data_IF_932764770425
#
_entry.id   IF_932764770425
#
_cell.length_a   1.000
_cell.length_b   1.000
_cell.length_c   1.000
_cell.angle_alpha   90.00
_cell.angle_beta   90.00
_cell.angle_gamma   90.00
#
_symmetry.space_group_name_H-M   'P 1'
#
loop_
_entity.id
_entity.type
_entity.pdbx_description
1 polymer ?
#
# COMPACT_ATOMS: atom_id res chain seq x y z
N UNK A 1 -3.57 -12.16 -0.32
CA UNK A 1 -3.72 -12.29 -1.92
C UNK A 1 -4.34 -13.73 -1.72
N UNK A 2 -5.40 -14.08 -3.05
CA UNK A 2 -5.54 -15.33 -3.31
C UNK A 2 -4.85 -16.34 -4.21
N UNK A 3 -4.72 -17.60 -4.35
CA UNK A 3 -4.54 -18.48 -5.02
C UNK A 3 -4.00 -17.57 -6.56
N UNK A 4 -5.22 -17.59 -6.86
CA UNK A 4 -5.72 -16.79 -8.27
C UNK A 4 -4.90 -15.47 -8.75
N UNK A 5 -4.86 -14.79 -7.59
CA UNK A 5 -4.10 -13.35 -8.39
C UNK A 5 -2.39 -13.84 -8.15
N UNK A 6 -2.08 -14.65 -6.90
CA UNK A 6 -0.65 -15.01 -7.32
C UNK A 6 -0.39 -15.75 -8.48
N UNK A 7 -1.46 -16.62 -9.04
CA UNK A 7 -0.75 -17.34 -10.26
C UNK A 7 -1.09 -16.39 -11.76
N UNK A 8 -1.88 -15.52 -11.35
CA UNK A 8 -2.41 -14.51 -12.09
C UNK A 8 -0.67 -13.69 -12.51
N UNK A 9 -0.34 -13.01 -11.26
CA UNK A 9 0.54 -11.84 -11.85
C UNK A 9 2.13 -12.91 -11.88
N UNK A 10 2.25 -14.30 -11.80
CA UNK A 10 3.46 -15.07 -12.02
C UNK A 10 3.10 -15.89 -12.95
N UNK A 11 2.29 -15.87 -13.69
CA UNK A 11 2.50 -16.58 -15.27
C UNK A 11 2.06 -18.29 -14.97
N UNK A 12 2.02 -18.54 -14.00
CA UNK A 12 1.59 -19.98 -13.47
C UNK A 12 0.56 -20.69 -13.48
N UNK A 13 0.44 -22.16 -13.29
CA UNK A 13 -1.25 -22.45 -13.06
C UNK A 13 -1.81 -22.35 -11.57
N UNK A 14 -2.66 -21.82 -10.85
CA UNK A 14 -3.32 -21.87 -9.69
C UNK A 14 -3.39 -23.00 -8.79
N UNK A 15 -3.21 -24.42 -9.57
CA UNK A 15 -2.61 -25.65 -8.86
C UNK A 15 -1.56 -25.37 -8.19
N UNK A 16 -0.24 -25.21 -8.99
CA UNK A 16 0.77 -25.08 -8.93
C UNK A 16 0.91 -24.09 -7.64
N UNK A 17 0.65 -23.04 -7.88
CA UNK A 17 0.37 -21.34 -6.39
C UNK A 17 0.10 -22.28 -5.40
N UNK A 18 -1.23 -23.30 -5.28
CA UNK A 18 -2.02 -23.84 -4.11
C UNK A 18 -0.67 -24.55 -3.54
N UNK A 19 -0.27 -25.28 -4.34
CA UNK A 19 0.96 -26.04 -3.69
C UNK A 19 2.21 -25.74 -3.11
N UNK A 20 2.52 -24.47 -3.27
CA UNK A 20 3.26 -23.69 -2.90
C UNK A 20 2.98 -23.12 -1.46
N UNK A 21 1.42 -22.68 -1.75
CA UNK A 21 1.20 -21.73 -0.66
C UNK A 21 0.68 -22.36 0.38
N UNK A 22 0.47 -23.59 -0.02
CA UNK A 22 -0.23 -25.13 1.27
C UNK A 22 1.70 -25.12 1.52
N UNK A 23 2.63 -25.36 1.06
CA UNK A 23 3.61 -25.62 2.00
C UNK A 23 4.21 -24.58 2.61
N UNK A 24 3.87 -22.92 2.52
CA UNK A 24 4.16 -22.15 3.37
C UNK A 24 3.50 -22.06 4.53
N UNK A 25 2.09 -22.41 4.44
CA UNK A 25 1.40 -22.64 5.57
C UNK A 25 1.44 -23.85 6.60
N UNK A 26 2.45 -24.89 5.70
CA UNK A 26 2.77 -25.84 6.91
C UNK A 26 4.34 -25.17 7.53
N UNK A 27 5.42 -24.76 6.88
CA UNK A 27 6.07 -24.04 7.34
C UNK A 27 5.74 -23.31 8.51
N UNK A 28 4.68 -22.68 8.72
CA UNK A 28 3.70 -21.12 9.14
C UNK A 28 4.43 -19.88 8.64
N UNK A 29 5.00 -20.15 7.36
CA UNK A 29 5.76 -19.29 6.70
C UNK A 29 4.17 -17.65 6.17
N UNK A 30 3.10 -18.43 6.16
CA UNK A 30 2.07 -18.00 6.14
C UNK A 30 1.08 -18.83 6.65
N UNK A 31 -0.35 -17.70 6.99
CA UNK A 31 -1.54 -17.95 7.52
C UNK A 31 -2.67 -17.97 6.39
N UNK A 32 -3.63 -18.44 6.75
CA UNK A 32 -5.00 -18.10 5.44
C UNK A 32 -6.33 -17.64 6.14
N UNK A 33 -6.83 -16.62 5.55
CA UNK A 33 -8.12 -15.99 6.09
C UNK A 33 -8.86 -16.31 4.92
N UNK A 34 -10.28 -16.46 5.66
CA UNK A 34 -11.87 -16.25 4.65
C UNK A 34 -11.88 -14.76 4.36
N UNK A 35 -11.62 -14.84 3.00
CA UNK A 35 -12.40 -13.81 1.95
C UNK A 35 -13.25 -13.33 2.74
N UNK A 36 -13.57 -11.90 3.12
CA UNK A 36 -14.87 -11.39 2.75
C UNK A 36 -15.70 -11.49 1.96
N UNK A 37 -17.29 -11.72 2.23
CA UNK A 37 -17.97 -12.42 1.18
C UNK A 37 -18.28 -10.78 0.56
N UNK A 38 -17.92 -10.60 -0.22
CA UNK A 38 -18.54 -9.36 -1.55
C UNK A 38 -19.99 -10.31 -2.58
N UNK A 39 -20.85 -9.58 -1.83
CA UNK A 39 -22.05 -9.86 -3.17
C UNK A 39 -23.29 -10.78 -2.78
N UNK A 40 -24.14 -10.94 -3.59
CA UNK A 40 -25.38 -12.25 -3.34
C UNK A 40 -24.30 -13.26 -3.58
N UNK A 41 -25.23 -14.13 -2.48
CA UNK A 41 -25.02 -15.90 -1.99
C UNK A 41 -25.02 -16.62 -3.52
N UNK A 42 -23.31 -16.60 -3.53
CA UNK A 42 -23.43 -17.37 -4.61
C UNK A 42 -23.04 -18.92 -4.19
N UNK A 43 -23.44 -19.79 -5.30
CA UNK A 43 -22.83 -21.43 -4.84
C UNK A 43 -21.16 -21.62 -4.54
N UNK A 44 -20.51 -21.66 -3.43
CA UNK A 44 -19.44 -21.62 -4.20
C UNK A 44 -18.61 -21.89 -2.58
N UNK A 45 -17.91 -22.59 -2.06
CA UNK A 45 -16.75 -22.30 -0.90
C UNK A 45 -15.59 -20.73 -1.13
N UNK A 46 -15.98 -19.80 0.49
CA UNK A 46 -15.16 -18.50 0.21
C UNK A 46 -13.98 -19.11 0.08
N UNK A 47 -13.15 -17.94 -1.18
CA UNK A 47 -11.89 -18.02 -1.37
C UNK A 47 -10.59 -17.42 -0.29
N UNK A 48 -10.00 -18.52 -0.07
CA UNK A 48 -8.68 -18.50 1.19
C UNK A 48 -7.94 -17.09 0.53
N UNK A 49 -7.75 -16.29 1.61
CA UNK A 49 -6.81 -15.16 1.50
C UNK A 49 -5.59 -16.02 1.93
N UNK A 50 -4.44 -15.71 1.58
CA UNK A 50 -3.08 -15.58 1.99
C UNK A 50 -2.16 -14.95 2.69
N UNK A 51 -2.11 -14.57 3.94
CA UNK A 51 -0.82 -13.41 4.22
C UNK A 51 0.42 -14.11 5.12
N UNK A 52 1.62 -13.22 4.58
CA UNK A 52 2.60 -14.29 4.99
C UNK A 52 2.95 -13.37 6.54
N UNK A 53 2.83 -14.51 7.52
CA UNK A 53 3.35 -14.40 9.11
C UNK A 53 4.45 -13.66 9.36
N UNK A 54 5.35 -13.56 10.36
CA UNK A 54 5.94 -12.94 10.75
C UNK A 54 7.12 -13.70 10.98
N UNK A 55 7.44 -14.86 10.78
CA UNK A 55 8.47 -15.89 10.17
C UNK A 55 8.44 -15.96 9.15
N UNK A 56 7.47 -15.72 7.81
CA UNK A 56 7.84 -16.02 6.46
C UNK A 56 8.11 -14.65 6.27
N UNK A 57 8.06 -13.64 6.87
CA UNK A 57 8.92 -12.28 6.59
C UNK A 57 10.10 -11.92 6.88
N UNK A 58 10.42 -13.01 8.13
CA UNK A 58 11.49 -12.99 8.61
C UNK A 58 12.65 -13.66 7.85
N UNK A 59 12.40 -14.60 6.68
CA UNK A 59 13.13 -15.18 5.50
C UNK A 59 13.63 -14.16 4.52
N UNK A 60 13.09 -12.82 4.33
CA UNK A 60 13.66 -11.50 3.97
C UNK A 60 15.03 -11.47 4.14
N UNK A 61 15.75 -11.45 5.61
CA UNK A 61 16.92 -11.27 5.86
C UNK A 61 16.69 -10.00 7.12
N UNK A 62 17.27 -10.57 8.44
CA UNK A 62 17.31 -10.01 9.10
C UNK A 62 18.73 -9.30 9.74
N UNK A 63 19.51 -9.34 9.10
CA UNK A 63 21.22 -9.31 9.55
C UNK A 63 21.41 -7.76 8.38
N UNK A 64 20.90 -7.38 7.48
CA UNK A 64 20.91 -6.46 7.21
C UNK A 64 20.00 -4.92 7.61
N UNK A 65 18.80 -5.64 7.97
CA UNK A 65 17.88 -5.02 9.13
C UNK A 65 18.65 -4.15 10.21
N UNK A 66 19.31 -5.28 10.86
CA UNK A 66 19.76 -4.49 12.52
C UNK A 66 21.11 -3.85 11.77
N UNK A 67 21.70 -4.34 10.63
CA UNK A 67 22.61 -2.95 10.22
C UNK A 67 21.87 -1.97 9.77
N UNK A 68 20.78 -1.37 9.24
CA UNK A 68 20.23 -0.46 8.83
C UNK A 68 19.41 0.42 10.35
N UNK A 69 18.85 -0.43 11.19
CA UNK A 69 18.33 0.03 12.14
C UNK A 69 19.92 0.68 13.01
N UNK A 70 20.71 -0.09 13.23
CA UNK A 70 22.04 0.71 13.95
C UNK A 70 22.68 1.84 13.55
N UNK A 71 22.77 1.98 12.03
CA UNK A 71 22.98 2.92 11.39
C UNK A 71 22.19 4.63 11.67
N UNK A 72 21.07 3.85 11.44
CA UNK A 72 20.19 4.90 11.60
C UNK A 72 19.52 5.52 13.33
N UNK A 73 19.95 4.65 13.76
CA UNK A 73 20.11 5.22 15.32
C UNK A 73 21.53 5.72 15.61
N UNK A 74 22.22 5.75 15.60
CA UNK A 74 24.03 6.61 15.10
C UNK A 74 23.38 7.93 14.19
N UNK A 75 22.41 7.73 13.56
CA UNK A 75 21.94 9.29 12.75
C UNK A 75 21.72 10.19 13.62
N UNK A 76 20.14 9.60 14.35
CA UNK A 76 19.24 10.17 15.26
C UNK A 76 20.32 10.53 16.36
N UNK A 77 21.09 10.18 17.08
CA UNK A 77 21.68 10.25 18.19
C UNK A 77 22.56 11.45 17.79
N UNK A 78 23.46 11.19 16.87
CA UNK A 78 24.83 12.30 17.16
C UNK A 78 24.19 13.24 15.58
N UNK A 79 23.58 13.58 14.73
CA UNK A 79 22.91 14.26 13.66
C UNK A 79 21.43 15.08 14.38
N UNK A 80 20.17 14.00 14.79
CA UNK A 80 19.57 14.10 15.26
C UNK A 80 18.03 13.81 14.27
N UNK A 81 16.85 13.68 14.56
CA UNK A 81 15.83 13.05 14.37
C UNK A 81 15.52 13.94 12.67
N UNK A 82 16.21 15.24 12.63
CA UNK A 82 16.02 15.61 11.63
C UNK A 82 17.12 14.90 10.33
N UNK A 83 18.10 14.53 10.76
CA UNK A 83 18.65 13.96 9.44
C UNK A 83 17.86 12.67 9.23
N UNK A 84 17.29 11.62 10.17
CA UNK A 84 16.71 10.59 9.98
C UNK A 84 15.53 10.95 9.14
N UNK A 85 14.58 12.23 9.12
CA UNK A 85 13.82 12.87 8.40
C UNK A 85 14.04 12.84 6.86
N UNK A 86 15.58 13.71 6.85
CA UNK A 86 15.73 14.03 5.35
C UNK A 86 16.12 12.68 4.70
N UNK A 87 17.27 11.43 5.71
CA UNK A 87 17.33 10.27 4.90
C UNK A 87 15.80 9.68 4.47
N UNK A 88 14.73 9.12 5.12
CA UNK A 88 13.52 8.84 4.69
C UNK A 88 13.07 9.70 3.57
N UNK A 89 13.23 10.91 3.40
CA UNK A 89 13.00 11.44 2.18
C UNK A 89 13.56 11.34 0.98
N UNK A 90 14.79 11.04 1.32
CA UNK A 90 15.98 10.60 0.07
C UNK A 90 15.94 9.37 0.05
N UNK A 91 15.47 8.20 0.51
CA UNK A 91 14.85 6.82 -0.03
C UNK A 91 13.81 7.08 -0.84
N UNK A 92 12.64 7.88 -0.21
CA UNK A 92 11.67 7.28 -0.81
C UNK A 92 11.97 8.17 -2.48
N UNK A 93 12.15 9.45 -2.35
CA UNK A 93 12.21 9.76 -3.25
C UNK A 93 13.41 9.17 -4.82
N UNK A 94 14.64 8.30 -4.03
CA UNK A 94 14.90 7.77 -5.14
C UNK A 94 14.03 6.59 -5.48
N UNK A 95 13.50 6.43 -4.69
CA UNK A 95 12.51 4.82 -5.29
C UNK A 95 11.36 5.46 -6.02
N UNK A 96 10.97 6.60 -5.77
CA UNK A 96 10.03 6.56 -6.96
C UNK A 96 10.27 8.13 -7.89
N UNK A 97 10.91 8.66 -8.06
CA UNK A 97 11.68 10.21 -8.90
C UNK A 97 12.33 9.32 -10.30
N UNK A 98 12.64 7.57 -10.40
CA UNK A 98 12.96 7.07 -12.20
C UNK A 98 11.66 7.42 -12.28
N UNK A 99 10.34 7.24 -12.18
CA UNK A 99 8.97 6.56 -12.44
C UNK A 99 8.02 8.21 -12.38
N UNK A 100 8.40 9.04 -12.14
CA UNK A 100 7.56 10.05 -11.64
C UNK A 100 6.80 10.60 -12.93
N UNK A 101 7.50 10.79 -13.81
CA UNK A 101 7.02 11.28 -14.99
C UNK A 101 5.63 10.03 -15.70
N UNK A 102 6.07 8.62 -15.75
CA UNK A 102 5.25 7.55 -15.63
C UNK A 102 3.49 7.92 -15.41
N UNK A 103 3.91 8.41 -13.36
CA UNK A 103 3.08 8.33 -12.70
C UNK A 103 2.36 9.46 -12.86
N UNK A 104 2.55 11.10 -13.13
CA UNK A 104 1.88 11.77 -13.12
C UNK A 104 0.83 11.73 -15.26
N UNK A 105 1.64 11.42 -15.58
CA UNK A 105 0.87 11.43 -16.96
C UNK A 105 -0.44 10.21 -16.73
N UNK A 106 -0.64 9.88 -15.64
CA UNK A 106 -1.59 9.28 -15.50
C UNK A 106 -2.98 10.53 -15.29
N UNK A 107 -3.93 10.50 -15.66
CA UNK A 107 -5.27 11.66 -15.50
C UNK A 107 -5.83 11.45 -13.82
N UNK A 108 -6.24 10.86 -13.81
CA UNK A 108 -6.56 10.53 -12.06
C UNK A 108 -6.43 10.13 -11.44
N UNK A 109 -6.37 10.69 -9.77
CA UNK A 109 -5.42 9.80 -8.73
C UNK A 109 -6.05 8.10 -8.49
N UNK A 110 -6.76 7.36 -8.56
CA UNK A 110 -7.15 6.43 -8.93
C UNK A 110 -6.19 5.96 -10.06
N UNK A 111 -6.15 5.92 -10.85
CA UNK A 111 -4.82 5.66 -12.46
C UNK A 111 -3.79 5.13 -12.08
N UNK A 112 -3.61 7.09 -10.96
CA UNK A 112 -2.00 6.77 -10.49
C UNK A 112 -1.72 5.92 -9.61
N UNK A 113 -2.49 5.72 -8.34
CA UNK A 113 -2.10 5.04 -7.73
C UNK A 113 -2.10 3.16 -8.22
N UNK A 114 -2.46 2.85 -9.16
CA UNK A 114 -2.23 1.62 -9.80
C UNK A 114 -0.98 1.75 -10.37
N UNK A 115 -0.99 2.92 -11.23
CA UNK A 115 0.99 2.84 -11.76
C UNK A 115 2.44 3.00 -10.64
N UNK A 116 1.93 3.97 -9.50
CA UNK A 116 2.40 3.57 -8.26
C UNK A 116 2.35 2.27 -7.42
N UNK A 117 1.39 1.40 -7.55
CA UNK A 117 1.43 0.35 -7.24
C UNK A 117 1.83 -0.92 -7.56
N UNK A 118 2.13 -0.84 -9.43
CA UNK A 118 3.03 -0.94 -10.26
C UNK A 118 4.62 -0.89 -9.89
N UNK A 119 4.84 0.14 -9.81
CA UNK A 119 6.23 0.72 -9.32
C UNK A 119 6.30 0.00 -8.20
N UNK A 120 6.02 0.11 -7.15
CA UNK A 120 6.50 -0.41 -5.29
C UNK A 120 6.07 -1.90 -5.43
N UNK A 121 5.69 -2.76 -6.15
CA UNK A 121 5.84 -4.02 -6.63
C UNK A 121 7.09 -4.41 -7.35
N UNK A 122 7.46 -4.17 -8.70
CA UNK A 122 9.07 -3.94 -8.71
C UNK A 122 10.15 -3.76 -7.67
N UNK A 123 9.26 -2.79 -6.83
CA UNK A 123 10.88 -2.92 -5.22
C UNK A 123 10.28 -3.45 -4.84
N UNK A 124 9.77 -4.68 -4.66
CA UNK A 124 9.55 -5.54 -4.27
C UNK A 124 8.06 -5.21 -2.81
N UNK A 125 7.77 -4.23 -2.87
CA UNK A 125 6.59 -4.28 -1.67
C UNK A 125 5.02 -4.93 -2.17
N UNK A 126 5.38 -5.62 -3.50
CA UNK A 126 3.70 -6.85 -3.50
C UNK A 126 2.49 -5.54 -3.34
N UNK A 127 2.65 -4.70 -3.90
CA UNK A 127 1.73 -3.46 -3.99
C UNK A 127 0.32 -4.25 -4.93
N UNK A 128 -1.00 -3.79 -4.62
CA UNK A 128 -2.18 -3.71 -5.57
C UNK A 128 -2.96 -2.32 -5.07
N UNK A 129 -3.96 -2.52 -5.55
CA UNK A 129 -5.22 -1.14 -5.62
C UNK A 129 -6.45 -2.52 -5.63
N UNK A 130 -7.30 -1.39 -5.08
CA UNK A 130 -8.83 -1.53 -4.98
C UNK A 130 -9.27 0.08 -4.69
N UNK A 131 -10.75 -0.58 -5.86
CA UNK A 131 -11.45 0.65 -5.49
C UNK A 131 -12.35 0.36 -4.23
N UNK A 132 -13.05 1.70 -3.72
CA UNK A 132 -13.49 1.60 -2.62
C UNK A 132 -14.87 2.69 -3.22
N UNK A 133 -15.93 1.58 -3.97
CA UNK A 133 -17.00 2.08 -3.84
C UNK A 133 -17.93 2.95 -3.06
N UNK A 134 -18.80 3.71 -4.13
CA UNK A 134 -20.29 4.51 -3.24
C UNK A 134 -20.92 3.01 -3.84
N UNK A 135 -21.89 2.68 -2.94
CA UNK A 135 -22.83 2.07 -3.18
C UNK A 135 -22.67 0.69 -2.06
N UNK A 136 -23.43 0.43 -1.31
CA UNK A 136 -23.93 -0.72 -0.75
C UNK A 136 -22.55 -1.84 -0.04
N UNK A 137 -22.15 -1.45 0.87
CA UNK A 137 -21.29 -2.05 2.22
C UNK A 137 -22.25 -1.73 3.38
N UNK A 138 -23.26 -2.99 3.75
CA UNK A 138 -23.62 -3.14 4.36
C UNK A 138 -22.65 -4.24 5.52
N UNK A 139 -21.80 -3.14 5.82
CA UNK A 139 -21.01 -3.92 6.84
C UNK A 139 -20.21 -3.03 7.96
N UNK A 140 -20.79 -3.31 9.19
CA UNK A 140 -20.08 -2.54 10.20
C UNK A 140 -18.80 -2.09 10.17
N UNK A 141 -18.06 -1.23 9.27
CA UNK A 141 -16.91 -0.98 9.92
C UNK A 141 -16.46 0.75 10.07
N UNK A 142 -16.06 0.68 11.13
CA UNK A 142 -15.73 2.49 11.73
C UNK A 142 -16.55 3.53 10.70
N UNK A 143 -17.49 4.60 11.28
CA UNK A 143 -17.70 5.73 10.88
C UNK A 143 -16.92 6.68 10.64
N UNK A 144 -16.33 6.78 9.14
CA UNK A 144 -15.39 7.99 9.27
C UNK A 144 -14.70 7.99 7.57
N UNK A 145 -15.36 6.68 6.78
CA UNK A 145 -15.27 6.86 5.29
C UNK A 145 -15.81 6.75 4.28
N UNK A 146 -16.42 7.89 4.06
CA UNK A 146 -17.69 8.17 3.10
C UNK A 146 -16.86 8.52 2.17
N UNK A 147 -15.86 8.12 1.64
CA UNK A 147 -15.74 8.53 0.59
C UNK A 147 -15.45 7.49 -0.78
N UNK A 148 -15.82 7.81 -2.53
CA UNK A 148 -15.69 7.11 -3.39
C UNK A 148 -13.91 7.07 -3.65
N UNK A 149 -13.29 6.06 -4.13
CA UNK A 149 -11.68 5.92 -3.94
C UNK A 149 -10.99 4.80 -4.47
N UNK A 150 -9.80 5.05 -4.06
CA UNK A 150 -9.33 3.60 -4.31
C UNK A 150 -8.62 3.39 -2.98
N UNK A 151 -7.85 2.57 -2.47
CA UNK A 151 -6.98 2.06 -1.56
C UNK A 151 -5.97 1.54 -2.05
N UNK A 152 -4.45 2.07 -2.05
CA UNK A 152 -3.39 1.68 -2.17
C UNK A 152 -2.94 0.38 -0.69
N UNK A 153 -2.60 -0.44 -1.78
CA UNK A 153 -2.21 -2.03 -0.77
C UNK A 153 -1.13 -2.13 -1.21
N UNK A 154 0.22 -2.50 0.45
CA UNK A 154 1.47 -2.93 0.03
C UNK A 154 1.34 -3.97 0.65
N UNK A 155 1.32 -5.69 0.13
CA UNK A 155 0.96 -6.54 0.91
C UNK A 155 2.63 -6.91 1.61
N UNK A 156 3.54 -6.31 1.27
CA UNK A 156 4.81 -6.72 1.60
C UNK A 156 5.94 -4.94 1.82
N UNK A 157 6.62 -4.92 3.00
CA UNK A 157 6.69 -3.82 3.39
C UNK A 157 8.84 -4.03 3.07
N UNK A 158 9.48 -4.24 2.25
CA UNK A 158 10.73 -4.37 2.61
C UNK A 158 11.83 -4.09 3.71
N UNK A 159 11.39 -2.68 4.13
CA UNK A 159 11.64 -2.09 5.05
C UNK A 159 10.71 -1.91 6.44
N UNK A 160 9.87 -2.88 6.80
CA UNK A 160 9.06 -3.08 8.00
C UNK A 160 9.84 -3.15 9.23
N UNK A 161 11.07 -4.08 9.35
CA UNK A 161 11.77 -3.86 10.47
C UNK A 161 12.55 -2.39 11.30
N UNK A 162 12.99 -1.96 10.15
CA UNK A 162 13.57 -0.69 10.15
C UNK A 162 12.67 0.62 10.68
N UNK A 163 11.24 0.36 9.99
CA UNK A 163 10.25 1.17 9.48
C UNK A 163 9.57 1.03 10.73
N UNK A 164 9.23 -0.07 12.38
CA UNK A 164 9.21 -0.42 13.22
C UNK A 164 9.62 0.78 14.55
N UNK A 165 11.09 0.89 14.01
CA UNK A 165 11.31 1.66 14.79
C UNK A 165 11.67 2.74 14.58
N UNK A 166 11.99 3.57 13.22
CA UNK A 166 11.98 4.52 12.65
C UNK A 166 10.53 4.99 11.61
N UNK A 167 9.44 5.51 12.29
CA UNK A 167 8.47 5.93 11.89
C UNK A 167 8.51 6.90 10.78
N UNK A 168 9.55 7.84 10.47
CA UNK A 168 9.64 8.66 9.83
C UNK A 168 9.80 8.12 8.35
N UNK A 169 10.00 7.05 8.16
CA UNK A 169 10.16 6.36 7.08
C UNK A 169 8.65 6.11 6.21
N UNK A 170 7.86 5.52 7.36
CA UNK A 170 6.25 5.18 7.25
C UNK A 170 5.67 7.00 6.73
N UNK A 171 6.07 8.29 7.21
CA UNK A 171 5.46 9.31 7.28
C UNK A 171 5.94 10.40 5.70
N UNK A 172 7.02 9.59 5.23
CA UNK A 172 8.10 10.18 4.17
C UNK A 172 7.22 9.53 2.89
N UNK A 173 7.16 8.24 3.15
CA UNK A 173 6.56 7.67 1.91
C UNK A 173 5.32 8.35 2.03
N UNK A 174 4.42 8.31 3.05
CA UNK A 174 2.98 8.39 2.76
C UNK A 174 2.60 10.11 2.29
N UNK A 175 3.61 11.01 2.42
CA UNK A 175 3.82 12.59 2.01
C UNK A 175 4.20 12.27 0.47
N UNK A 176 5.12 11.47 0.07
CA UNK A 176 5.91 11.51 -1.51
C UNK A 176 4.61 10.96 -1.82
N UNK A 177 3.65 10.06 -1.48
CA UNK A 177 2.65 9.47 -2.28
C UNK A 177 1.55 10.73 -2.61
N UNK A 178 1.50 11.22 -1.51
CA UNK A 178 0.26 12.26 -1.62
C UNK A 178 0.91 13.70 -2.82
N UNK A 179 2.22 13.74 -2.72
CA UNK A 179 2.29 14.68 -3.83
C UNK A 179 2.57 14.21 -5.37
N UNK A 180 2.80 12.70 -5.71
CA UNK A 180 2.68 11.82 -6.32
C UNK A 180 1.00 11.72 -7.17
N UNK A 181 0.52 11.85 -5.97
CA UNK A 181 -0.73 11.60 -6.92
C UNK A 181 -1.74 12.91 -6.71
N UNK A 182 -1.25 13.77 -6.04
CA UNK A 182 -1.90 15.01 -6.32
C UNK A 182 -3.20 15.22 -5.72
N UNK A 183 -3.23 14.60 -4.04
CA UNK A 183 -4.04 14.27 -3.32
C UNK A 183 -3.61 14.05 -2.23
N UNK A 184 -4.89 14.41 -1.43
CA UNK A 184 -4.18 14.28 0.17
C UNK A 184 -4.55 12.67 0.31
N UNK A 185 -3.82 11.52 1.18
CA UNK A 185 -3.73 10.71 1.11
C UNK A 185 -3.74 10.15 2.38
N UNK A 186 -4.29 9.13 3.41
CA UNK A 186 -4.41 8.63 4.37
C UNK A 186 -4.12 7.23 4.78
N UNK A 187 -2.90 7.37 5.21
CA UNK A 187 -2.26 5.80 5.88
C UNK A 187 -3.70 5.75 7.14
N UNK A 188 -3.81 4.28 7.25
CA UNK A 188 -5.31 3.83 7.57
C UNK A 188 -4.50 2.44 8.30
N UNK A 189 -3.54 1.95 7.61
CA UNK A 189 -3.19 0.53 8.54
C UNK A 189 -0.86 0.39 8.05
N UNK A 190 -0.08 -0.03 9.17
CA UNK A 190 1.03 -0.27 8.60
C UNK A 190 1.60 -1.98 8.93
N UNK A 191 2.92 -2.44 8.32
CA UNK A 191 2.84 -3.70 8.81
C UNK A 191 4.02 -2.74 9.76
N UNK A 192 4.37 -2.12 9.82
CA UNK A 192 5.68 -1.81 11.00
C UNK A 192 5.08 -1.66 12.16
N UNK A 193 3.64 -1.79 12.08
CA UNK A 193 2.73 -1.26 13.51
C UNK A 193 2.27 -2.35 13.52
N UNK A 194 2.48 -3.39 12.96
CA UNK A 194 1.79 -5.31 12.98
C UNK A 194 0.60 -5.66 12.18
N UNK A 195 0.48 -4.62 11.25
CA UNK A 195 -0.90 -4.82 10.54
C UNK A 195 -0.44 -5.45 9.51
N UNK A 196 -1.13 -6.60 8.65
CA UNK A 196 -1.39 -7.67 8.16
C UNK A 196 -0.56 -7.02 6.39
N UNK A 197 -1.07 -5.62 6.23
CA UNK A 197 -1.04 -5.15 5.35
C UNK A 197 -0.99 -3.62 5.48
N UNK A 198 -0.05 -2.73 4.78
CA UNK A 198 -0.11 -1.48 4.92
C UNK A 198 -1.49 -0.92 3.73
N UNK A 199 -1.54 -0.24 4.31
CA UNK A 199 -2.80 0.36 3.41
C UNK A 199 -3.14 2.23 3.05
N UNK A 200 -2.78 2.50 2.28
CA UNK A 200 -3.50 4.16 2.08
C UNK A 200 -4.64 4.17 1.23
N UNK A 201 -5.90 5.25 2.29
CA UNK A 201 -6.74 5.38 1.33
C UNK A 201 -6.49 7.04 0.17
N UNK A 202 -6.65 6.27 -1.38
CA UNK A 202 -6.26 7.64 -2.02
C UNK A 202 -7.82 8.20 -2.43
N UNK A 203 -8.68 9.06 -2.21
CA UNK A 203 -9.82 9.65 -1.65
C UNK A 203 -10.04 10.13 -3.79
N UNK A 204 -11.15 9.57 -4.33
CA UNK A 204 -12.03 9.84 -5.42
C UNK A 204 -12.36 11.62 -5.53
N UNK A 205 -12.51 11.92 -6.91
CA UNK A 205 -12.81 13.10 -6.69
C UNK A 205 -13.58 13.81 -5.96
N UNK A 206 -13.84 14.76 -5.69
CA UNK A 206 -14.94 15.33 -4.67
C UNK A 206 -15.72 15.57 -5.48
N UNK A 207 -16.98 15.05 -5.88
CA UNK A 207 -18.56 15.87 -6.45
C UNK A 207 -18.96 17.03 -5.58
N UNK A 208 -18.55 18.13 -6.73
CA UNK A 208 -18.40 19.32 -6.36
C UNK A 208 -17.80 20.51 -6.36
N UNK A 209 -16.25 20.31 -6.86
CA UNK A 209 -15.85 21.57 -7.07
C UNK A 209 -15.54 21.69 -8.87
N UNK A 210 -16.93 21.76 -9.56
CA UNK A 210 -16.82 22.71 -10.62
C UNK A 210 -16.36 24.33 -10.17
N UNK A 211 -15.54 24.24 -10.62
CA UNK A 211 -14.52 25.63 -10.68
C UNK A 211 -15.46 26.85 -10.79
N UNK A 212 -16.30 27.48 -10.28
CA UNK A 212 -17.20 28.74 -10.38
C UNK A 212 -16.54 29.42 -11.52
N UNK A 213 -16.52 29.54 -12.64
CA UNK A 213 -16.07 30.85 -13.90
C UNK A 213 -16.67 32.04 -13.12
N UNK A 214 -15.72 33.00 -13.05
CA UNK A 214 -16.82 34.52 -12.59
C UNK A 214 -16.94 34.84 -13.78
N UNK A 215 -18.09 34.82 -13.89
CA UNK A 215 -19.80 35.63 -14.51
C UNK A 215 -18.82 37.03 -15.13
N UNK A 216 -18.20 37.39 -15.65
CA UNK A 216 -17.72 38.83 -16.45
C UNK A 216 -19.10 39.26 -16.61
N UNK A 217 -19.66 40.16 -15.66
CA UNK A 217 -20.87 41.01 -15.62
C UNK A 217 -20.18 42.08 -16.83
N UNK A 218 -20.41 42.33 -17.48
CA UNK A 218 -20.75 43.44 -18.35
C UNK A 218 -21.94 44.67 -18.25
N UNK A 219 -21.16 46.13 -17.27
CA UNK A 219 -22.12 47.03 -17.68
C UNK A 219 -22.12 47.86 -18.66
N UNK A 220 -22.99 47.95 -18.97
CA UNK A 220 -23.17 49.33 -20.12
C UNK A 220 -23.37 50.49 -19.72
#
# INVERSE_FOLDING_TARGET
MTAAAVAEQLGISPTAVRRHLDALVADQEAETRDAPRRGRRGRGRPAKLFLLTEQGRARFGHAYDDLAVSAIRFLAEHVGEDAVRAFAERRVAALVDPYREQILDEGAPAAKAEALAAVLTREGYAASTREVGAAGSESGDAPGASGTGAQLCQHHCPVAHVAAEFPQLCEAETEAFAQLLGTHVQRLATIARGDAVCTTHVPGPTPGHEARTPNGGTTT
#
